data_IF_160787535259
#
_entry.id   IF_160787535259
#
_cell.length_a   1.000
_cell.length_b   1.000
_cell.length_c   1.000
_cell.angle_alpha   90.00
_cell.angle_beta   90.00
_cell.angle_gamma   90.00
#
_symmetry.space_group_name_H-M   'P 1'
#
loop_
_entity.id
_entity.type
_entity.pdbx_description
1 polymer ?
#
# COMPACT_ATOMS: atom_id res chain seq x y z
N UNK A 1 -14.33 23.66 31.33
CA UNK A 1 -13.11 24.25 30.96
C UNK A 1 -13.28 25.01 29.59
N UNK A 2 -12.68 26.22 29.95
CA UNK A 2 -13.20 27.37 28.96
C UNK A 2 -11.69 26.99 28.14
N UNK A 3 -11.81 27.03 26.56
CA UNK A 3 -10.71 27.44 25.83
C UNK A 3 -10.27 28.53 25.34
N UNK A 4 -9.08 29.20 25.84
CA UNK A 4 -8.61 30.36 25.33
C UNK A 4 -7.42 30.60 24.29
N UNK A 5 -7.91 31.62 23.64
CA UNK A 5 -6.44 32.06 22.39
C UNK A 5 -5.32 32.39 23.30
N UNK A 6 -4.38 32.39 23.02
CA UNK A 6 -3.03 32.71 23.59
C UNK A 6 -2.90 34.35 22.73
N UNK A 7 -3.41 34.25 21.48
CA UNK A 7 -2.75 35.80 20.75
C UNK A 7 -3.65 36.96 20.98
N UNK A 8 -5.07 36.25 21.03
CA UNK A 8 -5.89 37.60 21.26
C UNK A 8 -7.19 37.35 22.40
N UNK A 9 -6.59 36.62 23.72
CA UNK A 9 -7.16 36.26 25.09
C UNK A 9 -8.89 36.11 24.85
N UNK A 10 -9.36 36.06 23.86
CA UNK A 10 -10.66 35.35 23.47
C UNK A 10 -11.04 34.13 24.24
N UNK A 11 -12.03 34.03 24.72
CA UNK A 11 -12.59 32.46 25.25
C UNK A 11 -13.83 31.53 24.76
N UNK A 12 -13.62 30.46 24.33
CA UNK A 12 -14.64 29.86 23.73
C UNK A 12 -15.06 28.88 24.95
N UNK A 13 -16.47 28.44 24.63
CA UNK A 13 -17.09 27.38 25.48
C UNK A 13 -16.86 26.26 24.92
N UNK A 14 -16.22 25.61 23.94
CA UNK A 14 -16.18 24.59 23.29
C UNK A 14 -15.04 24.75 22.43
N UNK A 15 -14.32 23.45 22.46
CA UNK A 15 -12.71 23.27 21.21
C UNK A 15 -13.14 23.51 20.26
N UNK A 16 -13.97 22.89 19.48
CA UNK A 16 -14.61 23.55 17.92
C UNK A 16 -14.55 24.54 17.66
N UNK A 17 -15.24 25.47 18.64
CA UNK A 17 -15.05 27.21 18.66
C UNK A 17 -13.81 27.94 18.18
N UNK A 18 -13.11 27.36 19.29
CA UNK A 18 -11.72 27.52 19.51
C UNK A 18 -10.91 27.44 18.07
N UNK A 19 -10.94 26.09 17.92
CA UNK A 19 -10.30 25.92 16.60
C UNK A 19 -10.47 26.35 15.27
N UNK A 20 -11.79 26.83 15.02
CA UNK A 20 -12.53 27.37 14.31
C UNK A 20 -11.42 29.21 14.10
N UNK A 21 -11.87 29.60 15.01
CA UNK A 21 -11.52 30.64 15.49
C UNK A 21 -9.88 31.10 15.04
N UNK A 22 -9.04 30.08 15.62
CA UNK A 22 -7.58 30.14 14.70
C UNK A 22 -7.23 29.60 13.94
N UNK A 23 -7.71 29.16 12.81
CA UNK A 23 -8.18 28.98 11.31
C UNK A 23 -8.30 29.97 10.77
N UNK A 24 -9.50 30.92 11.26
CA UNK A 24 -10.05 32.08 10.38
C UNK A 24 -8.94 33.35 11.10
N UNK A 25 -8.73 33.74 12.37
CA UNK A 25 -8.36 34.77 12.82
C UNK A 25 -6.73 34.80 13.41
N UNK A 26 -5.95 33.68 13.05
CA UNK A 26 -4.81 32.96 13.36
C UNK A 26 -4.13 32.67 12.46
N UNK A 27 -4.84 31.78 11.49
CA UNK A 27 -4.73 31.68 10.11
C UNK A 27 -3.55 30.08 10.23
N UNK A 28 -3.53 29.50 11.25
CA UNK A 28 -3.00 28.44 11.88
C UNK A 28 -3.28 27.15 10.94
N UNK A 29 -2.47 26.09 10.37
CA UNK A 29 -2.92 25.02 9.58
C UNK A 29 -3.82 24.28 10.49
N UNK A 30 -5.08 23.87 9.55
CA UNK A 30 -5.78 22.48 10.37
C UNK A 30 -4.72 21.60 11.02
N UNK A 31 -3.34 21.09 10.20
CA UNK A 31 -3.12 20.08 11.10
C UNK A 31 -2.68 20.21 12.30
N UNK A 32 -2.53 21.78 12.62
CA UNK A 32 -1.79 22.04 13.93
C UNK A 32 -2.72 22.26 14.97
N UNK A 33 -3.67 22.02 14.81
CA UNK A 33 -4.79 22.40 15.51
C UNK A 33 -5.61 20.52 15.84
N UNK A 34 -5.58 20.82 17.55
CA UNK A 34 -6.00 19.35 17.88
C UNK A 34 -7.16 19.72 17.91
N UNK A 35 -7.90 18.79 17.32
CA UNK A 35 -9.12 18.28 16.74
C UNK A 35 -9.56 17.85 17.86
N UNK A 36 -10.34 17.80 18.97
CA UNK A 36 -11.00 17.07 19.60
C UNK A 36 -10.48 15.45 20.05
N UNK A 37 -10.42 15.21 20.77
CA UNK A 37 -9.96 13.17 21.09
C UNK A 37 -11.11 12.67 20.75
N UNK A 38 -12.21 12.85 19.91
CA UNK A 38 -12.99 12.23 19.43
C UNK A 38 -12.50 10.68 17.82
N UNK A 39 -11.64 11.54 17.16
CA UNK A 39 -11.30 10.84 15.72
C UNK A 39 -9.97 10.23 16.93
N UNK A 40 -10.29 8.75 17.41
CA UNK A 40 -9.22 7.59 17.66
C UNK A 40 -8.71 7.91 17.41
N UNK A 41 -7.29 8.06 18.05
CA UNK A 41 -6.42 8.06 17.67
C UNK A 41 -5.71 6.27 17.94
N UNK A 42 -4.92 6.07 16.56
CA UNK A 42 -4.69 5.24 16.10
C UNK A 42 -3.47 4.20 16.88
N UNK A 43 -3.11 3.97 17.88
CA UNK A 43 -1.48 3.79 18.20
C UNK A 43 -1.23 2.34 17.64
N UNK A 44 0.17 2.30 17.57
CA UNK A 44 0.98 1.76 17.22
C UNK A 44 1.34 0.54 18.24
N UNK A 45 1.20 -0.55 18.18
CA UNK A 45 1.22 -1.59 19.48
C UNK A 45 2.91 -1.93 19.83
N UNK A 46 3.70 -1.32 19.01
CA UNK A 46 5.32 -1.92 19.30
C UNK A 46 5.86 -0.84 19.06
N UNK A 47 5.59 0.50 18.98
CA UNK A 47 6.26 1.50 19.51
C UNK A 47 5.33 2.68 19.90
N UNK A 48 5.65 4.00 20.40
CA UNK A 48 5.47 4.73 20.76
C UNK A 48 4.30 5.96 19.43
N UNK A 49 4.61 5.37 17.79
CA UNK A 49 3.77 6.48 17.12
C UNK A 49 1.78 5.84 17.17
N UNK A 50 1.47 7.24 16.93
CA UNK A 50 0.09 7.55 16.59
C UNK A 50 -0.52 8.12 15.53
N UNK A 51 -1.57 7.34 14.83
CA UNK A 51 -1.91 7.66 13.52
C UNK A 51 -3.40 8.08 13.57
N UNK A 52 -3.66 9.46 12.76
CA UNK A 52 -5.06 9.59 12.53
C UNK A 52 -5.92 8.51 11.57
N UNK A 53 -5.45 8.41 10.59
CA UNK A 53 -6.12 7.36 9.64
C UNK A 53 -5.63 6.29 9.81
N UNK A 54 -6.26 5.02 9.21
CA UNK A 54 -5.95 3.99 9.29
C UNK A 54 -4.94 3.11 8.25
N UNK A 55 -5.23 3.67 6.98
CA UNK A 55 -4.28 4.03 6.24
C UNK A 55 -2.49 4.43 6.54
N UNK A 56 -2.51 5.28 7.51
CA UNK A 56 -0.69 5.86 8.24
C UNK A 56 -0.57 4.91 9.18
N UNK A 57 -1.29 4.10 10.00
CA UNK A 57 -1.04 3.28 11.04
C UNK A 57 -0.84 2.03 9.76
N UNK A 58 -1.46 1.59 8.58
CA UNK A 58 -0.83 -0.01 7.82
C UNK A 58 0.41 0.33 7.41
N UNK A 59 0.81 1.59 6.27
CA UNK A 59 1.76 2.52 6.29
C UNK A 59 3.10 2.40 7.21
N UNK A 60 2.83 2.82 8.18
CA UNK A 60 3.49 2.64 9.33
C UNK A 60 3.78 1.50 9.66
N UNK A 61 3.41 -0.11 9.63
CA UNK A 61 3.73 -1.34 10.12
C UNK A 61 4.23 -1.63 9.15
N UNK A 62 3.96 -1.47 7.80
CA UNK A 62 4.60 -1.91 6.46
C UNK A 62 5.99 -1.57 6.65
N UNK A 63 6.64 -0.56 6.80
CA UNK A 63 7.88 0.03 6.40
C UNK A 63 8.82 -0.12 7.53
N UNK A 64 8.18 0.28 8.96
CA UNK A 64 8.73 0.54 10.13
C UNK A 64 9.12 -0.62 10.91
N UNK A 65 7.64 -1.72 11.14
CA UNK A 65 7.72 -2.97 11.71
C UNK A 65 8.11 -4.36 10.40
N UNK A 66 7.98 -3.85 9.40
CA UNK A 66 7.54 -4.91 8.48
C UNK A 66 6.54 -6.02 8.41
N UNK A 67 5.42 -5.67 9.39
CA UNK A 67 4.41 -6.28 9.18
C UNK A 67 3.46 -6.37 7.59
N UNK A 68 3.31 -7.32 6.73
CA UNK A 68 2.78 -7.79 5.86
C UNK A 68 1.35 -7.87 6.26
N UNK A 69 0.55 -7.07 5.25
CA UNK A 69 -0.86 -6.46 5.28
C UNK A 69 -1.50 -7.53 4.27
N UNK A 70 -2.14 -8.63 4.96
CA UNK A 70 -2.70 -9.44 3.92
C UNK A 70 -4.18 -8.87 3.48
N UNK A 71 -4.62 -8.72 1.99
CA UNK A 71 -5.91 -7.64 1.65
C UNK A 71 -6.93 -9.33 0.77
N UNK A 72 -8.09 -9.27 1.30
CA UNK A 72 -8.99 -10.18 0.14
C UNK A 72 -9.81 -9.54 -0.56
N UNK A 73 -10.00 -9.72 -1.60
CA UNK A 73 -10.71 -8.72 -2.48
C UNK A 73 -12.41 -10.08 -3.06
N UNK A 74 -13.32 -9.80 -2.81
CA UNK A 74 -14.51 -10.87 -2.90
C UNK A 74 -15.40 -10.45 -3.35
N UNK A 75 -16.33 -11.04 -4.24
CA UNK A 75 -17.67 -10.10 -4.88
C UNK A 75 -18.53 -11.61 -4.36
N UNK A 76 -20.18 -11.15 -3.74
CA UNK A 76 -21.25 -11.46 -3.71
C UNK A 76 -22.21 -10.90 -4.37
N UNK A 77 -23.47 -12.17 -4.98
CA UNK A 77 -24.67 -12.12 -5.59
C UNK A 77 -25.20 -11.29 -4.96
N UNK A 78 -25.26 -11.23 -3.56
CA UNK A 78 -26.74 -10.58 -2.96
C UNK A 78 -26.24 -10.34 -1.25
N UNK A 79 -26.38 -9.42 -0.13
CA UNK A 79 -26.58 -9.28 1.53
C UNK A 79 -26.43 -10.68 2.08
N UNK A 80 -27.40 -11.58 1.80
CA UNK A 80 -26.84 -13.01 2.37
C UNK A 80 -26.21 -14.02 1.71
N UNK A 81 -25.58 -13.71 0.59
CA UNK A 81 -24.36 -14.74 0.45
C UNK A 81 -22.75 -13.76 1.19
N UNK A 82 -23.12 -12.44 1.61
CA UNK A 82 -22.15 -11.64 2.11
C UNK A 82 -22.33 -12.49 3.52
N UNK A 83 -23.24 -12.50 3.96
CA UNK A 83 -23.45 -12.40 5.85
C UNK A 83 -23.27 -14.00 6.21
N UNK A 84 -23.31 -15.12 5.06
CA UNK A 84 -23.30 -16.26 5.09
C UNK A 84 -21.33 -16.29 5.27
N UNK A 85 -20.65 -15.56 4.42
CA UNK A 85 -19.59 -15.73 4.39
C UNK A 85 -18.81 -14.62 5.88
N UNK A 86 -19.13 -14.17 5.78
CA UNK A 86 -18.45 -13.38 6.92
C UNK A 86 -18.61 -13.87 8.54
N UNK A 87 -19.47 -14.56 8.40
CA UNK A 87 -20.14 -15.24 9.45
C UNK A 87 -18.95 -16.56 9.91
N UNK A 88 -18.69 -17.01 8.53
CA UNK A 88 -17.08 -18.19 8.36
C UNK A 88 -16.03 -17.76 8.79
N UNK A 89 -15.66 -16.68 8.30
CA UNK A 89 -14.68 -15.87 8.81
C UNK A 89 -14.77 -15.16 10.08
N UNK A 90 -15.81 -15.06 10.90
CA UNK A 90 -15.77 -14.40 12.01
C UNK A 90 -15.61 -15.83 12.99
N UNK A 91 -16.04 -17.00 12.67
CA UNK A 91 -15.46 -17.99 13.38
C UNK A 91 -14.29 -18.92 13.24
N UNK A 92 -13.77 -18.64 12.08
CA UNK A 92 -12.11 -18.86 11.68
C UNK A 92 -11.08 -17.80 12.56
N UNK A 93 -11.61 -16.55 12.39
CA UNK A 93 -10.67 -15.80 13.39
C UNK A 93 -10.70 -15.61 14.95
N UNK A 94 -12.12 -16.15 15.21
CA UNK A 94 -12.52 -16.04 16.90
C UNK A 94 -12.49 -14.80 17.10
N UNK A 95 -13.30 -14.10 16.02
CA UNK A 95 -13.55 -12.49 16.00
C UNK A 95 -14.72 -12.29 15.75
N UNK A 96 -15.27 -11.21 15.91
CA UNK A 96 -16.61 -10.36 14.98
C UNK A 96 -16.43 -9.32 14.65
N UNK A 97 -17.04 -8.85 13.04
CA UNK A 97 -17.15 -7.40 12.57
C UNK A 97 -18.45 -6.82 13.06
N UNK A 98 -17.94 -6.05 13.22
CA UNK A 98 -19.15 -4.77 13.87
C UNK A 98 -19.43 -3.88 12.97
N UNK A 99 -20.51 -3.40 12.18
CA UNK A 99 -20.49 -2.14 11.57
C UNK A 99 -20.28 -0.87 12.59
N UNK A 100 -18.91 0.23 11.80
CA UNK A 100 -18.91 1.14 12.96
C UNK A 100 -19.66 2.00 11.64
N UNK A 101 -19.88 3.04 12.26
CA UNK A 101 -20.08 4.57 11.56
C UNK A 101 -19.40 5.30 11.57
N UNK A 102 -18.60 5.61 10.66
CA UNK A 102 -17.52 6.74 10.68
C UNK A 102 -18.91 7.92 10.03
N UNK A 103 -18.37 9.29 10.83
CA UNK A 103 -19.22 10.12 10.32
C UNK A 103 -19.13 10.84 9.10
N UNK A 104 -18.05 10.19 7.86
CA UNK A 104 -17.86 10.38 6.66
C UNK A 104 -19.09 10.38 6.04
N UNK A 105 -19.64 11.83 5.57
CA UNK A 105 -20.73 11.49 4.69
C UNK A 105 -20.73 10.13 3.43
N UNK A 106 -22.22 9.40 4.33
CA UNK A 106 -22.28 8.73 3.66
C UNK A 106 -22.19 8.17 1.88
N UNK A 107 -21.15 7.66 1.76
CA UNK A 107 -21.29 7.55 0.01
C UNK A 107 -22.26 6.46 0.31
N UNK A 108 -23.15 6.92 -0.47
CA UNK A 108 -24.47 5.65 -0.75
C UNK A 108 -23.81 4.67 -1.60
N UNK A 109 -24.20 3.15 -0.35
CA UNK A 109 -24.01 1.90 -0.38
C UNK A 109 -22.81 1.79 0.08
N UNK A 110 -21.91 2.06 0.90
CA UNK A 110 -20.61 2.09 1.39
C UNK A 110 -20.92 1.45 3.34
N UNK A 111 -20.65 0.46 3.37
CA UNK A 111 -20.78 -0.17 4.64
C UNK A 111 -19.19 -0.66 5.47
N UNK A 112 -18.53 0.20 6.29
CA UNK A 112 -17.31 -0.84 7.11
C UNK A 112 -17.87 -1.30 8.24
N UNK A 113 -16.90 -2.68 8.06
CA UNK A 113 -16.87 -3.67 9.37
C UNK A 113 -16.04 -3.47 9.90
N UNK A 114 -15.73 -3.09 11.53
CA UNK A 114 -14.35 -3.47 12.68
C UNK A 114 -13.84 -4.87 12.95
N UNK A 115 -13.05 -5.40 12.96
CA UNK A 115 -13.03 -5.96 14.22
C UNK A 115 -13.15 -5.92 15.61
N UNK A 116 -13.76 -6.27 16.65
CA UNK A 116 -14.48 -5.89 17.57
C UNK A 116 -13.52 -6.69 18.38
N UNK A 117 -12.62 -7.53 18.47
CA UNK A 117 -11.99 -8.13 19.53
C UNK A 117 -11.03 -7.23 20.18
N UNK A 118 -11.77 -7.13 21.21
CA UNK A 118 -10.76 -6.05 22.12
C UNK A 118 -9.46 -6.64 22.93
N UNK A 119 -8.34 -5.73 22.71
CA UNK A 119 -7.17 -6.46 23.62
C UNK A 119 -7.35 -5.92 25.15
N UNK A 120 -7.40 -6.43 25.92
CA UNK A 120 -7.21 -5.69 27.29
C UNK A 120 -5.61 -5.18 27.57
N UNK A 121 -4.52 -5.47 26.66
CA UNK A 121 -3.37 -4.99 27.16
C UNK A 121 -2.37 -3.88 26.69
N UNK A 122 -3.01 -3.66 25.75
CA UNK A 122 -2.67 -2.95 24.62
C UNK A 122 -3.76 -1.98 24.24
N UNK A 123 -3.75 -0.73 24.45
CA UNK A 123 -4.93 0.32 23.91
C UNK A 123 -5.24 0.63 22.39
N UNK A 124 -4.75 -0.53 21.57
CA UNK A 124 -4.64 -0.69 20.29
C UNK A 124 -6.09 -0.68 19.42
N UNK A 125 -6.06 -0.49 18.79
CA UNK A 125 -7.45 -0.67 17.48
C UNK A 125 -6.80 -2.11 16.99
N UNK A 126 -7.75 -3.04 16.72
CA UNK A 126 -7.13 -3.79 15.43
C UNK A 126 -7.37 -3.29 14.38
N UNK A 127 -6.93 -3.69 13.14
CA UNK A 127 -6.41 -2.86 11.83
C UNK A 127 -7.48 -4.02 10.85
N UNK A 128 -7.88 -5.09 11.30
CA UNK A 128 -8.59 -5.68 10.91
C UNK A 128 -10.04 -5.54 10.39
N UNK A 129 -10.36 -5.31 8.95
CA UNK A 129 -11.70 -4.59 8.66
C UNK A 129 -11.95 -5.26 7.65
N UNK A 130 -13.28 -4.90 7.24
CA UNK A 130 -14.28 -5.35 5.66
C UNK A 130 -14.75 -3.88 5.73
N UNK A 131 -14.25 -3.61 4.59
CA UNK A 131 -14.91 -2.61 3.79
C UNK A 131 -15.83 -3.43 2.83
N UNK A 132 -17.24 -2.81 2.66
CA UNK A 132 -18.25 -3.63 1.90
C UNK A 132 -18.19 -2.22 0.78
N UNK A 133 -18.77 -2.46 -0.82
CA UNK A 133 -19.33 -1.69 -1.38
C UNK A 133 -20.31 -2.41 -2.11
N UNK A 134 -21.79 -1.43 -2.20
CA UNK A 134 -23.16 -2.29 -2.60
C UNK A 134 -23.50 -1.41 -4.15
N UNK A 135 -23.16 -2.43 -5.43
CA UNK A 135 -23.32 -1.99 -6.61
C UNK A 135 -25.05 -1.69 -6.66
N UNK A 136 -25.31 -1.03 -7.97
CA UNK A 136 -26.61 -0.75 -8.36
C UNK A 136 -27.66 -1.55 -8.34
N UNK A 137 -27.14 -3.11 -8.77
CA UNK A 137 -27.68 -4.42 -9.18
C UNK A 137 -28.02 -5.24 -7.57
N UNK A 138 -27.60 -4.64 -6.46
CA UNK A 138 -27.52 -5.52 -5.09
C UNK A 138 -26.57 -6.65 -5.34
N UNK A 139 -25.36 -6.48 -6.09
CA UNK A 139 -24.28 -6.99 -6.07
C UNK A 139 -23.33 -6.38 -4.88
N UNK A 140 -22.62 -6.90 -4.29
CA UNK A 140 -21.69 -6.18 -3.10
C UNK A 140 -20.27 -7.02 -3.68
N UNK A 141 -19.21 -6.45 -3.23
CA UNK A 141 -18.10 -5.86 -3.57
C UNK A 141 -17.43 -6.15 -2.04
N UNK A 142 -16.51 -7.15 -1.86
CA UNK A 142 -15.89 -6.48 -0.06
C UNK A 142 -14.32 -6.59 -0.67
N UNK A 143 -13.92 -5.87 0.24
CA UNK A 143 -12.51 -6.00 0.60
C UNK A 143 -11.95 -6.18 2.13
N UNK A 144 -11.57 -7.46 2.30
CA UNK A 144 -11.37 -7.55 3.74
C UNK A 144 -9.48 -7.22 4.17
N UNK A 145 -9.32 -6.86 5.35
CA UNK A 145 -7.98 -7.02 6.04
C UNK A 145 -7.86 -8.64 6.96
N UNK A 146 -7.29 -9.23 6.45
CA UNK A 146 -6.84 -10.38 7.00
C UNK A 146 -6.19 -10.56 8.33
N UNK A 147 -5.22 -9.03 8.12
CA UNK A 147 -3.65 -9.05 8.68
C UNK A 147 -5.07 -8.30 10.29
N UNK A 148 -4.43 -9.00 11.74
CA UNK A 148 -5.38 -8.80 12.76
C UNK A 148 -4.37 -8.96 14.14
N UNK A 149 -4.16 -7.42 13.33
CA UNK A 149 -2.63 -6.47 14.16
C UNK A 149 -3.28 -5.44 15.26
N UNK A 150 -2.66 -5.64 16.54
CA UNK A 150 -3.06 -5.28 17.56
C UNK A 150 -3.20 -7.00 18.85
N UNK A 151 -4.20 -7.71 18.51
CA UNK A 151 -5.20 -8.77 19.34
C UNK A 151 -3.85 -10.26 19.06
N UNK A 152 -3.57 -10.37 18.26
CA UNK A 152 -2.81 -11.56 17.96
C UNK A 152 -1.37 -11.10 18.19
N UNK A 153 -0.86 -10.00 18.57
CA UNK A 153 0.32 -9.99 19.27
C UNK A 153 0.58 -10.91 20.95
N UNK A 154 0.64 -12.28 20.82
CA UNK A 154 1.28 -13.53 21.80
C UNK A 154 1.99 -12.98 21.77
N UNK A 155 2.90 -11.96 23.20
CA UNK A 155 3.92 -11.60 23.81
C UNK A 155 4.45 -13.40 23.95
N UNK A 156 5.32 -13.46 23.17
CA UNK A 156 6.74 -14.28 23.48
C UNK A 156 7.74 -13.36 23.40
N UNK A 157 7.86 -12.71 24.49
CA UNK A 157 9.21 -12.19 24.52
C UNK A 157 10.66 -13.09 24.51
N UNK A 158 10.87 -12.96 23.50
CA UNK A 158 12.48 -13.65 23.18
C UNK A 158 12.23 -13.97 21.87
N UNK A 159 12.11 -14.21 21.06
CA UNK A 159 12.24 -14.80 19.37
C UNK A 159 12.15 -13.36 18.87
N UNK A 160 13.51 -12.77 18.08
CA UNK A 160 13.43 -11.93 16.61
C UNK A 160 12.90 -12.64 16.14
N UNK A 161 11.30 -12.18 14.86
CA UNK A 161 11.29 -12.70 14.02
C UNK A 161 12.45 -13.76 13.07
N UNK A 162 11.90 -14.89 13.43
CA UNK A 162 13.08 -15.76 12.35
C UNK A 162 12.59 -15.11 10.78
N UNK A 163 13.36 -13.92 10.65
CA UNK A 163 13.55 -13.76 8.70
C UNK A 163 13.47 -15.68 7.97
N UNK A 164 12.35 -15.62 7.44
CA UNK A 164 11.91 -16.97 7.33
C UNK A 164 12.69 -16.64 5.50
N UNK A 165 14.02 -16.91 5.88
CA UNK A 165 14.56 -17.47 4.54
C UNK A 165 14.49 -18.75 3.92
N UNK A 166 13.38 -19.08 3.70
CA UNK A 166 12.81 -20.21 2.68
C UNK A 166 12.25 -19.95 1.56
N UNK A 167 13.82 -19.72 0.91
CA UNK A 167 13.96 -19.29 -0.70
C UNK A 167 15.34 -19.69 -1.02
N UNK A 168 15.90 -20.57 -0.88
CA UNK A 168 17.08 -21.36 -0.85
C UNK A 168 16.83 -23.04 -1.09
N UNK A 169 17.24 -23.19 -2.05
CA UNK A 169 17.70 -24.86 -2.58
C UNK A 169 16.28 -25.50 -2.98
N UNK A 170 16.25 -25.25 -4.14
CA UNK A 170 15.80 -26.69 -5.19
C UNK A 170 16.81 -26.54 -6.34
N UNK A 171 17.77 -26.47 -6.39
CA UNK A 171 18.68 -27.56 -7.79
C UNK A 171 19.03 -28.86 -7.54
N UNK A 172 18.19 -29.55 -8.61
CA UNK A 172 18.71 -30.69 -9.07
C UNK A 172 20.66 -31.09 -8.19
N UNK A 173 20.91 -32.20 -8.17
CA UNK A 173 22.39 -32.62 -8.51
C UNK A 173 22.59 -32.74 -9.76
N UNK A 174 23.94 -32.36 -10.24
CA UNK A 174 24.81 -32.29 -11.49
C UNK A 174 25.51 -33.23 -11.17
N UNK A 175 25.46 -34.80 -11.97
CA UNK A 175 26.99 -35.55 -11.75
C UNK A 175 28.67 -35.43 -11.94
N UNK A 176 29.45 -36.00 -11.41
CA UNK A 176 30.59 -35.14 -11.18
C UNK A 176 30.63 -35.72 -12.65
N UNK A 177 31.59 -34.77 -14.15
CA UNK A 177 31.50 -34.83 -15.69
C UNK A 177 33.40 -34.89 -15.07
N UNK A 178 34.35 -35.61 -15.36
CA UNK A 178 35.66 -35.52 -15.39
C UNK A 178 36.17 -35.19 -17.17
N UNK A 179 36.57 -33.82 -17.05
CA UNK A 179 37.26 -33.23 -17.54
C UNK A 179 38.50 -34.18 -18.51
N UNK A 180 38.42 -34.65 -20.22
CA UNK A 180 39.66 -35.36 -20.82
C UNK A 180 39.52 -34.30 -21.59
N UNK A 181 40.95 -33.37 -22.27
CA UNK A 181 41.36 -32.96 -23.04
C UNK A 181 41.07 -33.41 -24.04
N UNK A 182 40.58 -33.07 -25.54
CA UNK A 182 40.25 -33.42 -26.80
C UNK A 182 40.30 -31.88 -27.47
N UNK A 183 41.44 -32.38 -28.59
CA UNK A 183 41.61 -31.08 -29.37
C UNK A 183 40.67 -30.70 -30.37
N UNK A 184 40.21 -28.99 -30.64
CA UNK A 184 39.59 -28.45 -31.49
C UNK A 184 39.81 -28.73 -32.76
N UNK A 185 38.82 -29.16 -33.39
CA UNK A 185 38.93 -28.78 -35.39
C UNK A 185 37.66 -28.39 -35.79
N UNK A 186 37.83 -27.08 -36.58
CA UNK A 186 37.10 -26.24 -37.12
C UNK A 186 35.09 -26.68 -37.09
N UNK A 187 34.18 -25.38 -37.26
CA UNK A 187 33.58 -25.31 -38.40
C UNK A 187 31.95 -25.73 -38.30
N UNK A 188 30.74 -24.91 -38.59
CA UNK A 188 30.17 -24.03 -37.39
C UNK A 188 28.60 -24.39 -37.56
N UNK A 189 27.94 -24.30 -36.49
CA UNK A 189 26.48 -23.65 -36.61
C UNK A 189 25.66 -22.76 -35.15
N UNK A 190 24.50 -22.40 -35.45
CA UNK A 190 24.10 -21.53 -34.77
C UNK A 190 23.63 -21.77 -33.49
N UNK A 191 23.50 -20.99 -32.36
CA UNK A 191 22.43 -21.18 -31.68
C UNK A 191 22.55 -20.08 -30.40
N UNK A 192 21.18 -19.22 -30.82
CA UNK A 192 21.19 -18.33 -29.66
C UNK A 192 20.40 -18.85 -28.54
N UNK A 193 20.94 -18.26 -27.00
CA UNK A 193 19.80 -18.25 -26.20
C UNK A 193 20.58 -18.33 -24.81
N UNK A 194 20.94 -16.95 -24.61
CA UNK A 194 21.49 -17.28 -22.44
C UNK A 194 21.28 -15.58 -22.25
N UNK A 195 19.86 -15.08 -22.55
CA UNK A 195 19.53 -13.43 -22.23
C UNK A 195 18.58 -13.33 -21.41
N UNK A 196 18.04 -14.27 -20.63
CA UNK A 196 16.51 -14.30 -20.14
C UNK A 196 16.60 -14.44 -18.32
N UNK A 197 17.83 -14.40 -17.77
CA UNK A 197 17.70 -14.61 -16.20
C UNK A 197 18.13 -12.78 -15.39
N UNK A 198 19.12 -12.17 -16.72
CA UNK A 198 19.08 -10.80 -16.10
C UNK A 198 17.89 -10.02 -15.93
N UNK A 199 17.07 -10.21 -17.09
CA UNK A 199 15.83 -9.30 -17.48
C UNK A 199 14.84 -9.13 -16.52
N UNK A 200 14.44 -10.47 -15.72
CA UNK A 200 13.44 -11.02 -14.89
C UNK A 200 13.53 -9.52 -13.37
N UNK A 201 14.67 -9.92 -13.35
CA UNK A 201 15.27 -8.93 -12.13
C UNK A 201 15.06 -7.37 -12.28
N UNK A 202 15.57 -7.24 -13.55
CA UNK A 202 15.39 -5.75 -13.86
C UNK A 202 13.85 -5.00 -13.77
N UNK A 203 13.13 -6.02 -14.32
CA UNK A 203 11.06 -5.99 -14.77
C UNK A 203 10.77 -5.68 -12.99
N UNK A 204 10.97 -6.40 -12.28
CA UNK A 204 10.70 -6.15 -10.67
C UNK A 204 10.74 -5.17 -10.07
N UNK A 205 12.49 -4.83 -10.24
CA UNK A 205 13.36 -3.36 -9.54
C UNK A 205 12.03 -2.06 -10.55
N UNK A 206 12.02 -2.54 -11.95
CA UNK A 206 11.78 -1.40 -12.40
C UNK A 206 10.14 -1.08 -11.82
N UNK A 207 9.10 -2.65 -11.99
CA UNK A 207 7.84 -2.21 -11.57
C UNK A 207 7.51 -1.64 -10.09
N UNK A 208 8.90 -1.77 -9.16
CA UNK A 208 8.64 -1.54 -8.02
C UNK A 208 8.56 0.02 -7.69
N UNK A 209 9.75 0.60 -8.81
CA UNK A 209 10.24 1.95 -8.64
C UNK A 209 8.79 2.86 -9.50
N UNK A 210 8.22 2.30 -10.60
CA UNK A 210 7.41 2.90 -11.45
C UNK A 210 5.99 2.84 -10.78
N UNK A 211 5.69 2.10 -9.43
CA UNK A 211 4.64 1.98 -8.85
C UNK A 211 4.71 3.23 -7.85
N UNK A 212 6.08 2.97 -7.44
CA UNK A 212 6.69 4.69 -6.01
C UNK A 212 6.52 5.38 -6.67
N UNK A 213 6.69 6.12 -8.03
CA UNK A 213 6.34 6.96 -9.02
C UNK A 213 4.91 7.45 -9.27
N UNK A 214 4.16 6.41 -9.44
CA UNK A 214 2.81 6.51 -9.87
C UNK A 214 1.82 6.87 -8.58
N UNK A 215 2.40 6.31 -7.76
CA UNK A 215 1.69 7.32 -6.45
C UNK A 215 2.05 8.58 -5.93
N UNK A 216 3.09 9.12 -6.15
CA UNK A 216 3.85 10.22 -5.81
C UNK A 216 3.17 11.18 -6.70
N UNK A 217 2.81 11.08 -7.93
CA UNK A 217 2.08 11.66 -9.10
C UNK A 217 0.87 12.45 -8.53
N UNK A 218 0.27 11.35 -7.58
CA UNK A 218 -1.26 11.84 -7.33
C UNK A 218 -1.63 12.66 -6.37
N UNK A 219 -0.12 13.40 -5.71
CA UNK A 219 -0.06 14.15 -4.14
C UNK A 219 0.95 15.49 -4.69
N UNK A 220 1.19 15.55 -5.74
CA UNK A 220 2.07 17.05 -6.20
C UNK A 220 1.86 18.04 -7.19
N UNK A 221 1.79 19.11 -6.29
CA UNK A 221 1.04 20.01 -6.91
C UNK A 221 1.97 20.17 -8.30
N UNK A 222 1.57 21.34 -9.53
CA UNK A 222 1.94 21.37 -10.26
C UNK A 222 3.32 21.64 -10.86
N UNK A 223 4.08 22.39 -9.97
CA UNK A 223 5.47 22.88 -9.88
C UNK A 223 6.35 22.26 -9.52
N UNK A 224 6.74 20.67 -9.11
CA UNK A 224 7.20 19.78 -8.55
C UNK A 224 7.11 18.21 -9.74
N UNK A 225 6.15 18.41 -10.12
CA UNK A 225 5.98 17.70 -11.69
C UNK A 225 6.54 18.30 -12.99
N UNK A 226 6.89 19.05 -12.61
CA UNK A 226 8.24 19.80 -13.86
C UNK A 226 9.08 19.23 -13.60
N UNK A 227 9.96 19.31 -12.36
CA UNK A 227 10.84 18.86 -12.13
C UNK A 227 11.19 16.98 -12.39
N UNK A 228 10.21 16.85 -12.01
CA UNK A 228 10.46 15.05 -11.87
C UNK A 228 10.27 14.74 -13.21
N UNK A 229 9.50 15.30 -14.42
CA UNK A 229 9.38 15.27 -16.02
C UNK A 229 11.07 15.05 -16.15
N UNK A 230 11.47 16.14 -15.72
CA UNK A 230 13.38 16.52 -16.09
C UNK A 230 14.34 15.62 -15.91
N UNK A 231 13.99 14.89 -14.61
CA UNK A 231 14.65 14.22 -14.10
C UNK A 231 14.38 12.76 -14.84
N UNK A 232 13.23 12.37 -15.13
CA UNK A 232 12.83 10.58 -16.17
C UNK A 232 13.41 10.97 -17.56
N UNK A 233 13.55 12.61 -18.05
CA UNK A 233 13.84 12.31 -19.42
C UNK A 233 15.54 11.87 -19.29
N UNK A 234 16.33 12.56 -18.29
CA UNK A 234 17.31 12.37 -18.10
C UNK A 234 17.60 10.66 -18.05
N UNK A 235 16.89 10.01 -17.57
CA UNK A 235 17.15 8.86 -16.87
C UNK A 235 16.71 7.95 -18.09
N UNK A 236 16.09 7.89 -18.91
CA UNK A 236 15.47 7.36 -20.01
C UNK A 236 16.43 7.35 -21.00
N UNK A 237 16.89 9.05 -20.98
CA UNK A 237 18.55 8.84 -21.84
C UNK A 237 19.82 8.08 -21.86
N UNK A 238 20.09 7.83 -20.80
CA UNK A 238 21.14 7.35 -19.82
C UNK A 238 20.54 5.47 -20.45
N UNK A 239 19.50 5.24 -21.06
CA UNK A 239 19.62 3.94 -21.10
C UNK A 239 18.64 3.20 -22.40
N UNK A 240 18.65 4.77 -23.29
CA UNK A 240 18.81 4.61 -25.08
C UNK A 240 17.48 4.69 -25.14
N UNK A 241 16.11 4.87 -24.06
CA UNK A 241 14.84 5.10 -24.60
C UNK A 241 14.42 6.24 -25.17
N UNK A 242 13.93 6.20 -25.60
CA UNK A 242 13.01 7.30 -26.70
C UNK A 242 11.73 7.67 -26.06
N UNK A 243 11.64 8.71 -25.26
CA UNK A 243 10.20 9.11 -24.83
C UNK A 243 9.07 9.75 -25.71
N UNK A 244 8.34 9.94 -25.91
CA UNK A 244 7.42 10.73 -26.79
C UNK A 244 6.31 11.43 -26.03
N UNK A 245 6.66 12.54 -25.56
CA UNK A 245 5.26 13.07 -23.90
C UNK A 245 4.38 13.95 -25.36
N UNK A 246 3.12 12.99 -25.79
CA UNK A 246 2.33 13.59 -26.51
C UNK A 246 1.01 14.52 -25.05
N UNK A 247 1.08 15.48 -25.02
CA UNK A 247 -0.20 16.29 -24.13
C UNK A 247 -1.31 15.65 -23.97
N UNK A 248 -1.74 14.94 -24.00
CA UNK A 248 -3.53 14.67 -24.25
C UNK A 248 -3.73 13.45 -23.07
N UNK A 249 -4.32 13.84 -21.37
CA UNK A 249 -4.39 13.08 -20.50
C UNK A 249 -3.45 12.10 -20.22
N UNK A 250 -2.54 12.37 -19.66
CA UNK A 250 -1.95 11.49 -18.53
C UNK A 250 -1.44 10.00 -18.53
N UNK A 251 -1.58 9.09 -19.79
CA UNK A 251 -0.97 8.14 -19.94
C UNK A 251 0.54 8.26 -20.95
N UNK A 252 1.38 7.70 -20.25
CA UNK A 252 2.89 8.09 -20.89
C UNK A 252 2.81 6.62 -20.93
N UNK A 253 2.87 6.59 -22.63
CA UNK A 253 3.10 5.36 -23.70
C UNK A 253 4.77 5.11 -24.11
N UNK A 254 5.62 4.19 -23.17
CA UNK A 254 6.90 3.44 -23.49
C UNK A 254 7.09 2.27 -24.61
N UNK A 255 7.02 2.96 -25.57
CA UNK A 255 7.21 1.85 -26.71
C UNK A 255 8.99 1.50 -26.74
N UNK A 256 8.73 0.47 -26.99
CA UNK A 256 10.53 -0.04 -27.91
C UNK A 256 10.43 -0.15 -29.27
N UNK A 257 11.14 0.88 -30.32
CA UNK A 257 11.29 0.56 -31.41
C UNK A 257 12.57 -0.21 -31.80
N UNK A 258 12.30 -1.37 -32.16
CA UNK A 258 13.77 -2.01 -32.68
C UNK A 258 13.35 -2.11 -34.58
N UNK A 259 14.36 -1.11 -34.88
CA UNK A 259 14.11 -0.76 -36.06
C UNK A 259 14.85 -2.27 -36.88
N UNK A 260 14.36 -2.63 -37.56
CA UNK A 260 14.71 -3.98 -38.38
C UNK A 260 14.49 -2.99 -39.79
N UNK A 261 15.67 -2.43 -40.04
CA UNK A 261 15.63 -2.37 -42.37
C UNK A 261 15.96 -3.46 -42.48
N UNK A 262 14.93 -3.99 -43.84
CA UNK A 262 15.28 -4.76 -44.78
C UNK A 262 14.08 -4.30 -45.65
N UNK A 263 15.02 -3.51 -46.82
CA UNK A 263 14.52 -3.17 -48.37
C UNK A 263 14.84 -4.47 -49.15
N UNK A 264 13.92 -4.90 -49.49
CA UNK A 264 13.68 -5.83 -50.80
C UNK A 264 12.73 -4.95 -51.80
N UNK A 265 13.45 -4.60 -52.42
CA UNK A 265 12.54 -4.16 -53.88
C UNK A 265 12.30 -2.67 -54.29
#
# INVERSE_FOLDING_TARGET
MDYICKECNKRFAMERNYNKHMLNFHKITPDSLSYDDKIGIRKCCECSSSHKLIQDLIYHLESVHNVLIEEENLTFKNEADFGKWKRKVEQEDSCKYVPFEEDVKHEIGVSNYACNKKVSQYNCSCISNIKVVTGRRGNLSAVRVKTHYGHEIKSKPGRKPKIVSTLKNKVPEIYDIKCEEEKMDEEPFENENNTINTHFNLKNSIKAKLNIVSLNIDTLNNQKLVKLNSSLDSMCSDLGLSTKTENVFGQIIISNNSMFDHNYW
#
